data_IF_697390293239
#
_entry.id   IF_697390293239
#
_cell.length_a   1.000
_cell.length_b   1.000
_cell.length_c   1.000
_cell.angle_alpha   90.00
_cell.angle_beta   90.00
_cell.angle_gamma   90.00
#
_symmetry.space_group_name_H-M   'P 1'
#
loop_
_entity.id
_entity.type
_entity.pdbx_description
1 polymer ?
#
# COMPACT_ATOMS: atom_id res chain seq x y z
N UNK A 1 11.11 61.37 53.91
CA UNK A 1 10.46 59.91 53.19
C UNK A 1 9.61 60.67 52.06
N UNK A 2 10.44 60.66 51.10
CA UNK A 2 9.90 60.34 49.84
C UNK A 2 10.26 59.54 48.61
N UNK A 3 9.64 58.45 48.31
CA UNK A 3 10.06 57.54 47.50
C UNK A 3 10.10 57.96 45.74
N UNK A 4 11.41 57.47 45.26
CA UNK A 4 11.45 57.58 43.33
C UNK A 4 11.04 56.27 43.17
N UNK A 5 10.17 56.87 41.98
CA UNK A 5 9.86 55.58 41.11
C UNK A 5 10.57 55.60 40.51
N UNK A 6 10.69 54.11 40.17
CA UNK A 6 11.24 53.50 39.17
C UNK A 6 10.42 53.02 38.31
N UNK A 7 9.81 53.17 37.12
CA UNK A 7 9.32 52.77 35.83
C UNK A 7 10.06 51.50 35.22
N UNK A 8 9.75 50.79 35.37
CA UNK A 8 10.14 49.28 34.54
C UNK A 8 9.10 49.33 33.43
N UNK A 9 9.97 49.13 32.57
CA UNK A 9 9.39 48.63 30.94
C UNK A 9 9.40 46.96 31.26
N UNK A 10 8.12 46.63 30.84
CA UNK A 10 8.14 45.47 30.81
C UNK A 10 7.93 45.30 29.41
N UNK A 11 9.02 44.25 28.46
CA UNK A 11 8.89 43.98 26.74
C UNK A 11 8.09 42.33 27.52
N UNK A 12 7.05 42.48 26.57
CA UNK A 12 6.14 41.46 26.80
C UNK A 12 6.50 40.41 25.24
N UNK A 13 7.39 39.84 25.65
CA UNK A 13 8.26 38.18 24.84
C UNK A 13 6.45 37.67 23.80
N UNK A 14 6.24 38.42 22.49
CA UNK A 14 5.30 37.76 21.89
C UNK A 14 5.93 36.00 21.61
N UNK A 15 5.36 35.34 22.03
CA UNK A 15 5.52 33.72 22.09
C UNK A 15 4.19 33.60 20.61
N UNK A 16 4.88 33.85 19.61
CA UNK A 16 4.06 33.56 18.21
C UNK A 16 4.39 31.62 18.79
N UNK A 17 2.93 31.12 18.48
CA UNK A 17 2.47 29.62 18.27
C UNK A 17 3.60 29.13 16.78
N UNK A 18 4.63 28.53 16.89
CA UNK A 18 5.16 28.07 16.04
C UNK A 18 4.49 26.84 15.69
N UNK A 19 3.68 26.60 14.78
CA UNK A 19 2.80 25.64 14.15
C UNK A 19 4.16 24.41 13.77
N UNK A 20 3.86 23.45 14.20
CA UNK A 20 4.64 22.72 14.04
C UNK A 20 4.25 22.09 12.50
N UNK A 21 4.87 21.83 11.46
CA UNK A 21 4.07 21.08 10.66
C UNK A 21 3.14 19.76 10.74
N UNK A 22 1.98 19.62 10.77
CA UNK A 22 1.47 19.30 10.99
C UNK A 22 1.95 17.09 10.40
N UNK A 23 2.64 16.77 11.13
CA UNK A 23 3.40 15.26 10.61
C UNK A 23 2.08 14.61 10.29
N UNK A 24 2.07 13.83 9.11
CA UNK A 24 0.96 13.10 8.80
C UNK A 24 0.23 12.12 9.69
N UNK A 25 -0.79 12.22 10.02
CA UNK A 25 -0.89 11.28 10.48
C UNK A 25 -0.62 9.70 10.86
N UNK A 26 -0.26 9.27 11.05
CA UNK A 26 0.40 7.99 11.65
C UNK A 26 -0.77 7.08 11.68
N UNK A 27 -0.45 6.09 9.88
CA UNK A 27 -1.72 4.71 9.65
C UNK A 27 -0.85 3.70 10.06
N UNK A 28 -1.55 2.86 11.36
CA UNK A 28 -1.29 1.47 11.50
C UNK A 28 -1.80 0.01 10.97
N UNK A 29 -1.46 -0.96 10.35
CA UNK A 29 -1.96 -1.62 10.43
C UNK A 29 -0.90 -2.58 10.88
N UNK A 30 -1.28 -4.80 11.08
CA UNK A 30 -0.78 -5.95 11.53
C UNK A 30 -0.60 -6.95 10.17
N UNK A 31 0.59 -7.07 10.05
CA UNK A 31 0.85 -8.33 9.37
C UNK A 31 2.47 -8.81 10.21
N UNK A 32 2.12 -10.29 9.50
CA UNK A 32 3.13 -11.74 9.63
C UNK A 32 4.70 -11.26 9.13
N UNK A 33 5.06 -10.15 9.20
CA UNK A 33 6.19 -9.62 7.77
C UNK A 33 7.50 -10.75 7.44
N UNK A 34 7.29 -11.34 9.33
CA UNK A 34 9.07 -11.97 9.44
C UNK A 34 8.55 -13.51 9.33
N UNK A 35 7.17 -14.01 9.34
CA UNK A 35 7.04 -15.11 9.02
C UNK A 35 6.91 -16.02 10.67
N UNK A 36 7.14 -15.39 12.27
CA UNK A 36 7.14 -15.74 13.00
C UNK A 36 5.66 -16.19 13.84
N UNK A 37 4.72 -16.16 13.14
CA UNK A 37 3.45 -16.59 12.96
C UNK A 37 3.03 -15.50 14.41
N UNK A 38 3.30 -13.93 14.61
CA UNK A 38 3.35 -12.97 15.24
C UNK A 38 2.61 -11.91 14.31
N UNK A 39 1.49 -10.90 14.61
CA UNK A 39 1.45 -9.61 13.99
C UNK A 39 2.37 -9.12 14.35
N UNK A 40 3.09 -8.66 13.32
CA UNK A 40 4.22 -7.33 13.21
C UNK A 40 3.69 -5.73 13.12
N UNK A 41 3.34 -4.70 14.03
CA UNK A 41 2.77 -3.66 13.62
C UNK A 41 3.78 -2.92 12.58
N UNK A 42 2.71 -2.73 11.56
CA UNK A 42 3.24 -1.55 10.39
C UNK A 42 2.22 0.04 9.87
N UNK A 43 3.68 0.69 10.35
CA UNK A 43 2.84 1.90 10.04
C UNK A 43 3.40 2.86 8.93
N UNK A 44 2.75 3.42 8.50
CA UNK A 44 2.47 4.60 6.94
C UNK A 44 2.62 5.95 7.45
N UNK A 45 3.45 6.80 7.22
CA UNK A 45 3.60 8.55 7.68
C UNK A 45 4.10 8.96 6.54
N UNK A 46 3.21 9.75 6.41
CA UNK A 46 3.69 11.10 5.37
C UNK A 46 5.01 11.92 6.21
N UNK A 47 6.42 12.09 5.27
CA UNK A 47 7.57 12.70 5.89
C UNK A 47 7.79 14.22 4.74
N UNK A 48 6.85 13.89 3.91
CA UNK A 48 6.99 15.27 2.87
C UNK A 48 6.28 15.03 1.86
N UNK A 49 5.88 16.09 0.74
CA UNK A 49 4.62 16.09 0.08
C UNK A 49 4.91 14.93 -0.99
N UNK A 50 5.90 14.02 -1.40
CA UNK A 50 6.04 13.26 -2.21
C UNK A 50 6.62 11.86 -1.69
N UNK A 51 6.98 11.72 -0.75
CA UNK A 51 7.38 10.54 0.19
C UNK A 51 6.57 10.19 1.55
N UNK A 52 6.84 8.96 2.26
CA UNK A 52 5.79 8.62 2.65
C UNK A 52 7.21 7.58 3.40
N UNK A 53 7.14 7.36 5.03
CA UNK A 53 7.80 6.76 6.02
C UNK A 53 6.66 5.26 6.07
N UNK A 54 7.22 4.03 5.55
CA UNK A 54 6.93 2.61 5.58
C UNK A 54 7.81 2.33 7.13
N UNK A 55 7.23 2.11 7.85
CA UNK A 55 7.89 1.00 9.23
C UNK A 55 6.79 -0.47 9.78
N UNK A 56 8.03 -0.93 9.82
CA UNK A 56 7.29 -1.87 10.66
C UNK A 56 8.35 -2.61 11.64
N UNK A 57 7.90 -3.37 13.23
CA UNK A 57 8.14 -3.32 14.03
C UNK A 57 8.13 -4.77 14.71
N UNK A 58 9.49 -5.24 14.23
CA UNK A 58 9.77 -6.67 14.34
C UNK A 58 10.49 -6.96 15.87
N UNK A 59 10.48 -8.49 16.02
CA UNK A 59 10.92 -8.50 17.39
C UNK A 59 12.55 -8.24 17.65
N UNK A 60 12.49 -7.16 18.22
CA UNK A 60 13.79 -6.46 19.00
C UNK A 60 14.10 -5.35 18.28
N UNK A 61 13.58 -4.79 16.68
CA UNK A 61 14.21 -3.53 15.95
C UNK A 61 12.92 -3.46 15.58
N UNK A 62 13.19 -2.26 14.81
CA UNK A 62 12.14 -1.01 13.67
C UNK A 62 12.92 -1.46 12.46
N UNK A 63 12.25 -1.90 11.11
CA UNK A 63 12.75 -1.41 9.73
C UNK A 63 11.99 -0.45 8.97
N UNK A 64 13.11 0.04 8.31
CA UNK A 64 11.92 1.60 7.80
C UNK A 64 12.35 1.42 6.12
N UNK A 65 11.48 2.44 5.53
CA UNK A 65 12.13 2.26 4.07
C UNK A 65 11.14 3.75 3.59
N UNK A 66 11.38 4.57 2.83
CA UNK A 66 11.16 5.83 2.61
C UNK A 66 10.41 5.01 0.84
N UNK A 67 9.48 5.24 0.84
CA UNK A 67 8.08 4.88 -0.23
C UNK A 67 7.51 6.29 -0.98
N UNK A 68 7.64 6.19 -1.79
CA UNK A 68 6.92 7.29 -3.62
C UNK A 68 5.38 7.48 -2.49
N UNK A 69 5.24 8.47 -2.08
CA UNK A 69 3.48 8.70 -2.73
C UNK A 69 3.31 9.98 -1.52
N UNK A 70 1.59 9.84 -1.60
CA UNK A 70 0.86 10.25 -0.92
C UNK A 70 -0.39 9.83 -0.89
N UNK A 71 -0.60 8.89 -0.05
CA UNK A 71 -1.54 7.74 0.25
C UNK A 71 -3.17 8.54 0.50
N UNK A 72 -3.33 9.86 0.67
CA UNK A 72 -4.82 10.43 0.74
C UNK A 72 -5.30 10.10 2.01
N UNK A 73 -4.83 9.95 2.95
CA UNK A 73 -4.80 8.87 3.91
C UNK A 73 -5.05 7.55 4.25
N UNK A 74 -4.91 6.98 3.29
CA UNK A 74 -5.45 5.48 3.00
C UNK A 74 -3.75 4.54 3.62
N UNK A 75 -4.75 3.63 4.54
CA UNK A 75 -3.87 2.67 5.44
C UNK A 75 -2.93 1.42 4.45
N UNK A 76 -1.75 0.96 4.51
CA UNK A 76 -1.35 0.06 3.64
C UNK A 76 -2.22 -1.03 3.86
N UNK A 77 -2.10 -2.52 3.06
CA UNK A 77 -3.49 -3.48 2.78
C UNK A 77 -2.31 -4.64 3.79
N UNK A 78 -2.19 -5.68 4.51
CA UNK A 78 -1.83 -6.90 4.60
C UNK A 78 -2.49 -7.89 3.84
N UNK A 79 -1.60 -8.54 2.96
CA UNK A 79 -1.70 -9.21 2.00
C UNK A 79 -0.44 -10.81 1.84
N UNK A 80 -0.92 -12.12 1.54
CA UNK A 80 -0.08 -12.85 1.85
C UNK A 80 0.05 -13.32 0.45
N UNK A 81 0.10 -12.66 -0.95
CA UNK A 81 0.24 -12.67 -2.07
C UNK A 81 0.23 -14.27 -2.85
N UNK A 82 1.65 -14.77 -2.33
CA UNK A 82 2.11 -16.43 -2.82
C UNK A 82 1.74 -17.46 -1.32
N UNK A 83 1.06 -17.54 -0.29
CA UNK A 83 0.75 -18.29 0.47
C UNK A 83 2.35 -19.27 1.18
N UNK A 84 2.93 -18.17 1.62
CA UNK A 84 4.28 -18.49 2.02
C UNK A 84 4.21 -18.60 3.54
N UNK A 85 3.67 -17.91 4.39
CA UNK A 85 3.34 -17.53 5.61
C UNK A 85 4.29 -16.29 5.97
N UNK A 86 4.64 -15.69 4.98
CA UNK A 86 5.09 -14.30 5.15
C UNK A 86 4.48 -13.02 4.42
N UNK A 87 3.55 -12.62 5.48
CA UNK A 87 2.46 -11.71 4.78
C UNK A 87 3.34 -9.98 3.91
N UNK A 88 2.92 -9.87 2.98
CA UNK A 88 3.08 -8.56 2.54
C UNK A 88 2.41 -7.76 2.94
N UNK A 89 2.56 -6.37 2.17
CA UNK A 89 1.82 -5.23 2.38
C UNK A 89 1.79 -4.43 1.03
N UNK A 90 0.14 -4.12 0.97
CA UNK A 90 0.01 -3.52 -0.35
C UNK A 90 0.04 -1.96 0.31
N UNK A 91 1.02 -0.98 -0.27
CA UNK A 91 1.41 0.23 0.02
C UNK A 91 0.57 1.16 -0.79
N UNK A 92 0.31 2.25 -0.87
CA UNK A 92 -0.59 3.13 -1.05
C UNK A 92 0.05 4.31 -1.92
N UNK A 93 0.33 3.93 -3.48
CA UNK A 93 1.36 5.35 -3.81
C UNK A 93 0.93 6.66 -4.46
N UNK A 94 -0.27 6.49 -4.88
CA UNK A 94 -1.57 7.36 -5.28
C UNK A 94 -2.41 7.24 -5.66
N UNK A 95 -3.55 8.07 -5.26
CA UNK A 95 -4.88 8.05 -5.36
C UNK A 95 -5.44 8.95 -6.15
N UNK A 96 -6.42 8.67 -7.64
CA UNK A 96 -6.91 9.32 -8.65
C UNK A 96 -8.23 8.65 -9.74
N UNK A 97 -8.58 9.49 -9.83
CA UNK A 97 -9.95 8.84 -10.96
C UNK A 97 -10.59 7.34 -10.64
N UNK A 98 -10.86 7.82 -9.03
CA UNK A 98 -11.54 6.56 -8.20
C UNK A 98 -10.58 5.16 -8.15
N UNK A 99 -9.71 5.68 -8.21
CA UNK A 99 -8.81 4.51 -8.39
C UNK A 99 -7.46 4.78 -6.98
N UNK A 100 -7.01 3.43 -6.67
CA UNK A 100 -5.97 3.89 -5.98
C UNK A 100 -4.93 2.68 -6.36
N UNK A 101 -3.66 2.96 -6.28
CA UNK A 101 -2.35 2.23 -7.17
C UNK A 101 -1.66 2.25 -5.93
N UNK A 102 -1.56 0.51 -5.52
CA UNK A 102 -0.45 0.48 -4.44
C UNK A 102 0.67 -0.10 -5.36
N UNK A 103 1.46 -0.43 -4.57
CA UNK A 103 2.70 -1.01 -4.71
C UNK A 103 3.11 -2.21 -3.76
N UNK A 104 3.33 -3.58 -4.34
CA UNK A 104 3.59 -4.45 -3.11
C UNK A 104 4.75 -4.15 -2.61
N UNK A 105 4.98 -4.58 -1.58
CA UNK A 105 6.31 -4.33 -0.24
C UNK A 105 6.30 -6.07 0.25
N UNK A 106 7.68 -6.24 0.62
CA UNK A 106 7.67 -7.52 1.50
C UNK A 106 8.89 -7.28 2.35
N UNK A 107 8.71 -7.74 3.26
CA UNK A 107 10.74 -8.01 4.03
C UNK A 107 11.56 -9.45 3.91
N UNK A 108 12.35 -8.98 4.19
CA UNK A 108 13.63 -10.48 4.17
C UNK A 108 14.54 -9.73 5.49
N UNK A 109 14.95 -10.82 5.91
CA UNK A 109 16.50 -10.49 6.95
C UNK A 109 17.42 -9.87 5.65
N UNK A 110 18.08 -10.76 4.81
CA UNK A 110 18.89 -10.26 3.74
C UNK A 110 18.70 -8.39 3.22
N UNK A 111 17.31 -8.52 2.67
CA UNK A 111 16.95 -7.13 2.30
C UNK A 111 16.41 -6.27 2.98
N UNK A 112 16.27 -6.23 3.98
CA UNK A 112 14.84 -5.29 4.96
C UNK A 112 14.24 -5.33 4.31
N UNK A 113 13.11 -4.19 4.62
CA UNK A 113 12.13 -3.76 3.45
C UNK A 113 12.26 -3.65 2.10
N UNK A 114 11.63 -3.82 1.08
CA UNK A 114 11.82 -3.62 -0.03
C UNK A 114 10.44 -3.82 -0.98
N UNK A 115 10.31 -2.85 -1.74
CA UNK A 115 9.40 -3.05 -3.22
C UNK A 115 9.54 -3.90 -4.10
N UNK A 116 8.39 -4.87 -4.27
CA UNK A 116 8.63 -5.95 -4.88
C UNK A 116 8.86 -5.42 -6.69
N UNK A 117 9.35 -6.04 -7.08
CA UNK A 117 9.92 -5.18 -8.41
C UNK A 117 9.03 -6.80 -9.27
N UNK A 118 8.55 -6.36 -10.52
CA UNK A 118 8.63 -7.52 -11.80
C UNK A 118 9.83 -7.75 -12.20
N UNK A 119 9.21 -8.79 -13.37
CA UNK A 119 10.60 -9.82 -13.48
C UNK A 119 11.53 -8.50 -14.78
N UNK A 120 10.80 -7.36 -15.15
CA UNK A 120 11.96 -6.42 -15.68
C UNK A 120 12.39 -5.11 -15.07
N UNK A 121 12.38 -5.02 -13.69
CA UNK A 121 12.73 -4.21 -12.64
C UNK A 121 11.83 -3.11 -12.55
N UNK A 122 10.46 -3.16 -13.03
CA UNK A 122 9.50 -2.45 -12.79
C UNK A 122 8.47 -2.42 -11.66
N UNK A 123 8.12 -1.60 -10.53
CA UNK A 123 7.44 -1.83 -9.42
C UNK A 123 6.66 -2.79 -9.66
N UNK A 124 6.00 -3.66 -8.66
CA UNK A 124 4.74 -4.49 -9.17
C UNK A 124 3.94 -3.73 -8.43
N UNK A 125 2.73 -3.11 -9.23
CA UNK A 125 1.90 -2.03 -8.89
C UNK A 125 0.86 -2.91 -8.76
N UNK A 126 -0.46 -2.88 -8.06
CA UNK A 126 -1.93 -3.25 -8.12
C UNK A 126 -3.05 -2.27 -8.04
N UNK A 127 -4.04 -2.50 -8.44
CA UNK A 127 -4.95 -1.08 -8.54
C UNK A 127 -6.05 -1.66 -8.18
N UNK A 128 -6.96 -1.07 -7.51
CA UNK A 128 -8.48 -1.21 -6.84
C UNK A 128 -8.96 -0.01 -7.44
N UNK A 129 -10.33 -0.02 -7.59
CA UNK A 129 -11.58 0.80 -7.99
C UNK A 129 -11.83 0.82 -9.72
N UNK A 130 -11.93 2.05 -9.76
CA UNK A 130 -12.33 2.41 -11.51
C UNK A 130 -13.55 3.17 -11.65
N UNK A 131 -14.57 3.18 -10.92
CA UNK A 131 -15.31 3.89 -10.68
C UNK A 131 -16.63 3.34 -11.56
N UNK A 132 -17.37 4.05 -12.83
CA UNK A 132 -18.68 4.00 -13.46
C UNK A 132 -17.76 3.09 -14.71
N UNK A 133 -16.91 3.78 -15.33
CA UNK A 133 -16.30 3.59 -16.82
C UNK A 133 -14.54 2.33 -16.58
N UNK A 134 -14.48 2.20 -15.47
CA UNK A 134 -13.19 1.51 -15.36
C UNK A 134 -13.70 0.30 -14.09
N UNK A 135 -12.71 -0.90 -13.89
CA UNK A 135 -13.25 -1.65 -13.30
C UNK A 135 -11.15 -2.20 -13.01
N UNK A 136 -11.09 -1.93 -11.65
CA UNK A 136 -9.46 -2.11 -11.57
C UNK A 136 -9.44 -3.28 -9.74
N UNK A 137 -9.47 -4.70 -9.96
CA UNK A 137 -9.28 -5.23 -8.87
C UNK A 137 -8.05 -6.40 -8.97
N UNK A 138 -7.99 -6.67 -8.01
CA UNK A 138 -7.41 -7.99 -7.56
C UNK A 138 -7.81 -8.77 -6.55
N UNK A 139 -7.10 -10.27 -6.42
CA UNK A 139 -7.67 -11.13 -5.88
C UNK A 139 -6.03 -12.41 -5.93
N UNK A 140 -6.07 -13.25 -4.93
CA UNK A 140 -5.84 -14.12 -4.76
C UNK A 140 -6.23 -15.62 -4.88
N UNK A 141 -5.47 -17.01 -5.73
CA UNK A 141 -6.02 -17.81 -6.16
C UNK A 141 -5.11 -19.26 -5.86
N UNK A 142 -5.55 -20.38 -6.23
CA UNK A 142 -4.65 -21.41 -5.84
C UNK A 142 -3.59 -21.50 -7.11
N UNK A 143 -2.47 -21.25 -6.61
CA UNK A 143 -1.15 -21.47 -7.09
C UNK A 143 -0.20 -23.02 -7.12
N UNK A 144 0.24 -22.88 -8.11
CA UNK A 144 1.48 -24.33 -7.84
C UNK A 144 3.16 -24.15 -7.64
N UNK A 145 3.75 -23.93 -6.61
CA UNK A 145 3.58 -24.01 -5.45
C UNK A 145 2.75 -22.76 -4.49
N UNK A 146 1.85 -22.69 -3.60
CA UNK A 146 0.97 -21.61 -2.63
C UNK A 146 -0.04 -20.86 -3.34
N UNK A 147 0.26 -19.92 -3.81
CA UNK A 147 -0.71 -18.87 -4.49
C UNK A 147 -0.41 -18.20 -5.42
N UNK A 148 -1.25 -17.48 -6.19
CA UNK A 148 -0.57 -16.28 -7.29
C UNK A 148 -2.05 -15.57 -6.92
N UNK A 149 -1.42 -14.27 -7.56
CA UNK A 149 -2.65 -12.99 -7.14
C UNK A 149 -2.89 -12.46 -8.95
N UNK A 150 -4.00 -12.54 -8.95
CA UNK A 150 -4.87 -12.27 -10.23
C UNK A 150 -4.94 -10.45 -9.73
N UNK A 151 -4.61 -9.82 -10.81
CA UNK A 151 -4.74 -8.29 -11.62
C UNK A 151 -5.74 -8.12 -12.14
N UNK A 152 -7.37 -7.12 -12.11
CA UNK A 152 -8.06 -7.00 -13.33
C UNK A 152 -8.07 -5.66 -13.49
N UNK A 153 -7.61 -5.26 -14.39
CA UNK A 153 -7.65 -3.47 -15.56
C UNK A 153 -8.53 -3.63 -16.43
N UNK A 154 -9.89 -2.94 -16.54
CA UNK A 154 -10.45 -2.64 -17.54
C UNK A 154 -11.57 -1.60 -17.90
N UNK A 155 -11.50 -1.07 -19.15
CA UNK A 155 -12.33 0.17 -19.14
C UNK A 155 -13.58 -0.37 -20.13
N UNK A 156 -14.88 0.66 -19.58
CA UNK A 156 -15.71 0.94 -20.49
C UNK A 156 -15.35 1.30 -21.92
N UNK A 157 -15.91 0.67 -22.84
CA UNK A 157 -15.28 1.04 -24.62
C UNK A 157 -16.74 1.46 -24.99
N UNK A 158 -16.37 2.44 -25.72
CA UNK A 158 -17.90 2.73 -26.52
C UNK A 158 -18.94 1.76 -27.53
N UNK A 159 -18.77 0.65 -27.69
CA UNK A 159 -19.71 -0.35 -27.61
C UNK A 159 -20.10 -0.92 -26.57
N UNK A 160 -20.00 -0.50 -25.72
CA UNK A 160 -21.01 -0.73 -23.90
C UNK A 160 -20.36 -1.72 -23.24
N UNK A 161 -19.53 -2.70 -23.96
CA UNK A 161 -18.18 -4.06 -23.35
C UNK A 161 -17.13 -2.82 -22.91
N UNK A 162 -16.89 -3.92 -21.68
CA UNK A 162 -15.62 -3.45 -21.03
C UNK A 162 -14.12 -4.25 -22.00
N UNK A 163 -13.10 -3.29 -21.76
CA UNK A 163 -11.57 -4.15 -22.35
C UNK A 163 -10.84 -3.63 -21.50
N UNK A 164 -9.65 -4.70 -21.35
CA UNK A 164 -8.54 -4.39 -20.48
C UNK A 164 -8.00 -6.04 -20.55
N UNK A 165 -7.40 -6.19 -19.25
CA UNK A 165 -6.98 -7.12 -19.31
C UNK A 165 -6.80 -8.31 -17.62
N UNK A 166 -7.27 -9.29 -17.66
CA UNK A 166 -6.37 -10.06 -16.51
C UNK A 166 -4.83 -10.18 -16.47
N UNK A 167 -3.91 -10.18 -15.46
CA UNK A 167 -2.78 -10.92 -15.33
C UNK A 167 -3.03 -11.41 -13.92
N UNK A 168 -2.35 -12.66 -14.02
CA UNK A 168 -1.97 -13.77 -13.14
C UNK A 168 -0.44 -13.62 -12.90
N UNK A 169 0.33 -13.47 -11.45
CA UNK A 169 1.38 -12.87 -11.29
C UNK A 169 1.64 -14.50 -10.00
N UNK A 170 2.91 -14.39 -10.13
CA UNK A 170 3.50 -15.92 -9.26
C UNK A 170 5.15 -14.37 -8.69
N UNK A 171 4.93 -14.68 -7.42
CA UNK A 171 5.69 -14.34 -6.52
C UNK A 171 6.13 -14.92 -5.81
N UNK A 172 7.88 -14.92 -5.71
CA UNK A 172 8.89 -16.11 -5.23
C UNK A 172 9.79 -15.16 -5.55
N UNK A 173 10.92 -15.74 -4.61
CA UNK A 173 12.54 -15.17 -4.65
C UNK A 173 12.72 -13.36 -4.80
N UNK A 174 11.85 -13.07 -3.79
CA UNK A 174 11.67 -11.38 -4.32
C UNK A 174 11.22 -10.44 -5.52
N UNK A 175 10.45 -11.69 -5.93
CA UNK A 175 10.11 -10.71 -7.61
C UNK A 175 9.22 -11.56 -8.16
N UNK A 176 8.08 -10.50 -8.93
CA UNK A 176 7.02 -10.82 -9.17
C UNK A 176 6.95 -11.81 -10.81
N UNK A 177 6.60 -12.48 -11.16
CA UNK A 177 6.30 -12.82 -12.82
C UNK A 177 5.07 -13.12 -12.97
N UNK A 178 4.84 -12.78 -14.07
CA UNK A 178 3.79 -12.65 -15.18
C UNK A 178 3.62 -14.43 -15.44
N UNK A 179 2.64 -15.34 -15.34
CA UNK A 179 2.45 -16.34 -15.60
C UNK A 179 1.44 -16.83 -16.53
N UNK A 180 0.51 -15.89 -16.31
CA UNK A 180 -0.67 -15.82 -17.24
C UNK A 180 -1.22 -14.29 -17.62
N UNK A 181 -1.66 -13.83 -18.91
CA UNK A 181 -2.36 -12.72 -19.16
C UNK A 181 -3.62 -13.41 -20.06
N UNK A 182 -4.43 -12.74 -19.74
CA UNK A 182 -5.90 -12.88 -20.36
C UNK A 182 -6.31 -11.61 -21.11
N UNK A 183 -6.39 -11.39 -22.07
CA UNK A 183 -7.19 -9.91 -22.57
C UNK A 183 -8.81 -9.94 -22.62
N UNK A 184 -9.75 -8.88 -22.00
CA UNK A 184 -10.36 -8.74 -22.09
C UNK A 184 -11.34 -8.40 -23.35
N UNK A 185 -12.34 -8.23 -23.54
CA UNK A 185 -13.09 -7.67 -24.41
C UNK A 185 -14.53 -7.94 -24.89
N UNK A 186 -15.30 -6.65 -24.98
CA UNK A 186 -16.84 -6.64 -25.18
C UNK A 186 -17.98 -7.09 -23.88
N UNK A 187 -16.78 -7.32 -22.65
CA UNK A 187 -17.73 -8.27 -22.04
C UNK A 187 -18.79 -7.18 -20.89
N UNK A 188 -19.77 -7.68 -20.74
CA UNK A 188 -20.28 -7.02 -19.32
C UNK A 188 -19.72 -6.52 -17.95
N UNK A 189 -20.00 -5.69 -17.16
CA UNK A 189 -19.82 -5.34 -15.86
C UNK A 189 -19.72 -6.65 -14.90
N UNK A 190 -20.65 -7.49 -14.94
CA UNK A 190 -20.58 -8.61 -13.92
C UNK A 190 -20.10 -9.92 -14.32
N UNK A 191 -19.37 -10.08 -15.98
CA UNK A 191 -19.23 -10.70 -16.15
C UNK A 191 -17.60 -11.19 -15.32
N UNK A 192 -17.44 -12.75 -14.96
CA UNK A 192 -16.68 -12.88 -14.46
C UNK A 192 -15.26 -12.95 -14.31
N UNK A 193 -15.07 -12.67 -15.70
CA UNK A 193 -13.43 -12.05 -16.16
C UNK A 193 -12.95 -10.52 -15.63
N UNK A 194 -14.07 -9.76 -15.14
CA UNK A 194 -13.18 -8.87 -14.34
C UNK A 194 -13.95 -8.95 -13.33
N UNK A 195 -13.99 -9.99 -12.67
CA UNK A 195 -14.44 -10.43 -10.86
C UNK A 195 -12.96 -10.83 -10.21
N UNK A 196 -12.39 -10.29 -9.51
CA UNK A 196 -11.55 -10.72 -8.23
C UNK A 196 -11.68 -9.95 -6.89
N UNK A 197 -11.58 -10.85 -5.89
CA UNK A 197 -12.01 -10.40 -4.54
C UNK A 197 -10.57 -10.08 -3.58
N UNK A 198 -10.54 -8.87 -3.03
CA UNK A 198 -9.35 -8.46 -2.69
C UNK A 198 -9.41 -9.19 -1.21
N UNK A 199 -10.47 -10.26 -0.56
CA UNK A 199 -10.07 -10.53 0.66
C UNK A 199 -9.70 -12.04 0.19
N UNK A 200 -9.96 -12.30 -0.55
CA UNK A 200 -8.76 -14.03 -1.25
C UNK A 200 -7.29 -13.88 -1.06
N UNK A 201 -6.64 -12.81 -1.11
CA UNK A 201 -5.64 -12.16 -0.25
C UNK A 201 -4.84 -11.98 0.69
N UNK A 202 -5.78 -12.21 1.66
CA UNK A 202 -5.88 -12.11 3.03
C UNK A 202 -4.76 -12.90 3.98
N UNK A 203 -4.00 -12.54 4.70
CA UNK A 203 -2.69 -13.39 5.64
C UNK A 203 -3.89 -15.02 5.89
N UNK A 204 -2.98 -15.62 6.35
CA UNK A 204 -3.70 -16.97 6.27
C UNK A 204 -4.39 -16.85 8.29
N UNK A 205 -3.21 -16.23 8.66
CA UNK A 205 -3.02 -16.39 10.33
C UNK A 205 -3.47 -15.42 10.78
N UNK A 206 -4.91 -14.72 10.23
CA UNK A 206 -5.90 -13.80 11.33
C UNK A 206 -6.81 -14.56 11.56
N UNK A 207 -7.09 -15.91 11.98
CA UNK A 207 -7.86 -16.63 12.94
C UNK A 207 -7.42 -16.91 14.66
#
# INVERSE_FOLDING_TARGET
MTRTLLVGVAAAALLLPGGAPALGQERGVTADMDGDGRPDPVSLQQVSDSSMLLRVGLPGEFVDAKVPGNAGGRQPVPVDVNGDGFDEVLVPEAVGANTVTYVVWAYSAEAGLFGVPLRDGAPWRIFEGGGATAVSTYGCGPGRPGRVLDSVNAYLADDGGYRGERVTYQFAYGVAGEVYRMPISGVGRDDPALQADPATCAPLDGR
#
